data_IF_551961662934
#
_entry.id   IF_551961662934
#
_cell.length_a   1.000
_cell.length_b   1.000
_cell.length_c   1.000
_cell.angle_alpha   90.00
_cell.angle_beta   90.00
_cell.angle_gamma   90.00
#
_symmetry.space_group_name_H-M   'P 1'
#
loop_
_entity.id
_entity.type
_entity.pdbx_description
1 polymer ?
#
# COMPACT_ATOMS: atom_id res chain seq x y z
N UNK A 1 -28.93 -3.44 -8.92
CA UNK A 1 -27.78 -2.53 -9.28
C UNK A 1 -26.82 -1.87 -8.49
N UNK A 2 -26.12 -3.06 -8.07
CA UNK A 2 -25.46 -2.85 -6.84
C UNK A 2 -24.16 -2.21 -7.77
N UNK A 3 -24.29 -0.65 -7.94
CA UNK A 3 -23.13 -0.29 -8.39
C UNK A 3 -21.88 -1.02 -7.47
N UNK A 4 -20.78 -1.33 -8.65
CA UNK A 4 -19.30 -1.35 -8.24
C UNK A 4 -18.45 -0.67 -7.08
N UNK A 5 -19.15 -0.80 -6.07
CA UNK A 5 -17.74 -0.99 -5.11
C UNK A 5 -16.08 -0.95 -5.39
N UNK A 6 -15.82 -1.99 -6.36
CA UNK A 6 -15.06 -2.23 -6.87
C UNK A 6 -13.98 -0.87 -7.30
N UNK A 7 -15.15 -0.03 -8.31
CA UNK A 7 -14.25 0.63 -9.04
C UNK A 7 -13.47 2.02 -8.20
N UNK A 8 -14.11 2.15 -7.13
CA UNK A 8 -14.20 3.85 -6.60
C UNK A 8 -12.93 3.14 -5.54
N UNK A 9 -12.97 2.30 -4.49
CA UNK A 9 -11.61 1.43 -3.50
C UNK A 9 -10.48 0.94 -4.96
N UNK A 10 -10.30 1.30 -6.12
CA UNK A 10 -8.70 0.54 -6.65
C UNK A 10 -7.64 1.81 -6.25
N UNK A 11 -7.95 2.54 -5.85
CA UNK A 11 -6.84 3.53 -5.04
C UNK A 11 -6.18 3.62 -4.13
N UNK A 12 -7.28 2.75 -2.66
CA UNK A 12 -7.10 2.49 -1.32
C UNK A 12 -5.46 1.72 -1.73
N UNK A 13 -5.01 0.90 -1.72
CA UNK A 13 -3.85 0.59 -1.77
C UNK A 13 -2.60 1.38 -2.30
N UNK A 14 -3.33 2.09 -3.13
CA UNK A 14 -1.59 3.22 -3.55
C UNK A 14 -1.86 4.61 -2.24
N UNK A 15 -3.05 5.00 -1.69
CA UNK A 15 -3.08 5.71 -0.49
C UNK A 15 -1.84 5.07 0.40
N UNK A 16 -2.71 3.89 0.41
CA UNK A 16 -1.58 3.66 1.69
C UNK A 16 -0.32 3.07 1.80
N UNK A 17 0.48 3.04 0.80
CA UNK A 17 1.51 3.00 0.54
C UNK A 17 2.51 4.38 0.51
N UNK A 18 1.66 5.23 0.18
CA UNK A 18 2.16 6.54 0.04
C UNK A 18 2.18 7.11 1.86
N UNK A 19 1.20 6.00 2.25
CA UNK A 19 1.58 6.27 4.30
C UNK A 19 3.11 5.92 4.74
N UNK A 20 2.65 4.54 4.20
CA UNK A 20 4.42 3.72 3.84
C UNK A 20 5.22 4.86 4.19
N UNK A 21 5.37 5.62 2.87
CA UNK A 21 6.62 6.56 2.37
C UNK A 21 7.00 7.37 3.02
N UNK A 22 5.56 8.35 3.84
CA UNK A 22 5.66 9.24 4.80
C UNK A 22 6.03 8.76 6.14
N UNK A 23 5.65 7.31 6.56
CA UNK A 23 6.31 7.16 7.99
C UNK A 23 7.77 6.59 7.78
N UNK A 24 8.53 6.41 6.43
CA UNK A 24 10.08 5.90 6.43
C UNK A 24 10.73 7.49 6.23
N UNK A 25 10.08 8.35 5.95
CA UNK A 25 10.70 9.81 5.58
C UNK A 25 10.61 10.52 7.22
N UNK A 26 9.51 9.77 8.04
CA UNK A 26 9.37 10.43 9.23
C UNK A 26 10.32 9.39 10.53
N UNK A 27 11.04 8.58 9.61
CA UNK A 27 12.27 7.70 10.21
C UNK A 27 11.02 6.52 10.93
N UNK A 28 9.63 6.64 11.49
CA UNK A 28 8.53 5.62 11.79
C UNK A 28 8.90 4.30 10.83
N UNK A 29 10.15 3.13 10.74
CA UNK A 29 10.42 2.32 10.03
C UNK A 29 9.39 1.26 10.42
N UNK A 30 9.08 0.96 11.46
CA UNK A 30 8.45 -0.06 12.03
C UNK A 30 6.78 0.05 11.49
N UNK A 31 6.48 1.26 11.25
CA UNK A 31 5.03 1.84 11.07
C UNK A 31 5.05 2.03 9.45
N UNK A 32 6.67 2.26 8.63
CA UNK A 32 6.47 1.99 7.25
C UNK A 32 6.32 0.50 6.69
N UNK A 33 7.10 -0.35 7.28
CA UNK A 33 6.47 -1.81 7.10
C UNK A 33 5.32 -2.46 7.44
N UNK A 34 4.74 -1.90 8.50
CA UNK A 34 3.68 -2.34 8.95
C UNK A 34 2.81 -1.81 7.80
N UNK A 35 2.49 -0.67 7.39
CA UNK A 35 1.48 -0.15 6.45
C UNK A 35 1.91 -0.55 4.94
N UNK A 36 3.05 -0.91 4.35
CA UNK A 36 3.15 -0.93 3.13
C UNK A 36 2.85 -2.92 3.29
N UNK A 37 2.83 -3.54 4.05
CA UNK A 37 2.44 -4.88 4.13
C UNK A 37 0.93 -4.72 4.10
N UNK A 38 0.15 -3.94 4.73
CA UNK A 38 -1.55 -3.60 4.75
C UNK A 38 -1.91 -3.24 3.24
N UNK A 39 -0.96 -2.20 2.35
CA UNK A 39 -0.96 -2.37 0.90
C UNK A 39 -1.57 -3.40 0.25
N UNK A 40 -0.29 -4.36 0.46
CA UNK A 40 0.07 -5.57 -0.33
C UNK A 40 -1.49 -6.37 -0.24
N UNK A 41 -1.97 -6.30 1.34
CA UNK A 41 -3.04 -7.48 1.56
C UNK A 41 -4.17 -6.95 0.84
N UNK A 42 -4.37 -5.33 1.02
CA UNK A 42 -5.26 -4.68 0.10
C UNK A 42 -5.47 -4.79 -1.42
N UNK A 43 -4.12 -4.38 -2.05
CA UNK A 43 -4.00 -4.52 -3.17
C UNK A 43 -3.85 -6.38 -3.80
N UNK A 44 -3.82 -7.12 -3.21
CA UNK A 44 -4.29 -8.59 -3.35
C UNK A 44 -5.60 -9.19 -3.23
N UNK A 45 -6.74 -8.49 -2.23
CA UNK A 45 -7.67 -9.04 -2.27
C UNK A 45 -8.80 -7.90 -3.23
N UNK A 46 -8.26 -6.87 -3.73
CA UNK A 46 -9.15 -6.37 -4.71
C UNK A 46 -8.55 -6.62 -5.63
N UNK A 47 -7.31 -7.42 -6.29
CA UNK A 47 -6.99 -8.12 -7.17
C UNK A 47 -6.49 -6.80 -8.43
N UNK A 48 -5.79 -6.24 -7.76
CA UNK A 48 -4.89 -4.94 -8.44
C UNK A 48 -3.22 -5.43 -7.90
N UNK A 49 -2.72 -5.83 -9.43
CA UNK A 49 -1.06 -6.47 -9.76
C UNK A 49 -0.29 -4.98 -9.57
N UNK A 50 -0.83 -3.61 -9.97
CA UNK A 50 -0.15 -2.79 -9.97
C UNK A 50 0.13 -2.29 -8.75
N UNK A 51 -0.76 -2.34 -7.36
CA UNK A 51 -1.24 -1.38 -6.89
C UNK A 51 0.20 -2.60 -5.94
N UNK A 52 -0.13 -3.93 -6.00
CA UNK A 52 1.13 -4.71 -5.10
C UNK A 52 1.92 -4.45 -5.30
N UNK A 53 2.88 -4.38 -6.87
CA UNK A 53 3.99 -4.03 -7.17
C UNK A 53 4.66 -2.87 -6.64
N UNK A 54 3.83 -1.60 -6.12
CA UNK A 54 3.70 -0.30 -5.96
C UNK A 54 4.09 -0.10 -4.42
N UNK A 55 3.02 -1.63 -3.81
CA UNK A 55 3.37 -1.60 -2.18
C UNK A 55 4.49 -2.10 -1.76
N UNK A 56 5.02 -3.29 -2.58
CA UNK A 56 6.04 -3.75 -2.59
C UNK A 56 7.68 -2.69 -2.85
N UNK A 57 7.66 -1.98 -3.31
CA UNK A 57 8.47 -0.98 -3.78
C UNK A 57 8.53 -0.40 -2.74
N UNK A 58 7.09 0.14 -1.45
CA UNK A 58 7.40 0.88 -0.73
C UNK A 58 7.96 0.12 0.56
N UNK A 59 7.79 -1.05 0.53
CA UNK A 59 8.46 -2.11 1.38
C UNK A 59 10.02 -2.20 1.15
N UNK A 60 9.94 -2.43 0.30
CA UNK A 60 11.57 -2.69 -0.48
C UNK A 60 12.76 -1.49 0.36
N UNK A 61 11.80 -0.22 0.19
CA UNK A 61 12.49 0.73 0.33
C UNK A 61 12.26 1.41 2.01
N UNK A 62 10.89 0.79 3.02
CA UNK A 62 11.18 0.67 3.80
C UNK A 62 12.19 -0.04 4.98
N UNK A 63 12.67 -1.09 4.44
CA UNK A 63 13.83 -2.26 4.82
C UNK A 63 15.24 -1.81 4.29
N UNK A 64 15.72 -0.90 3.48
CA UNK A 64 16.68 -0.61 2.75
C UNK A 64 17.57 0.46 3.69
N UNK A 65 16.55 1.30 4.29
CA UNK A 65 16.83 2.78 5.23
C UNK A 65 17.29 3.47 4.24
#
# INVERSE_FOLDING_TARGET
MTRDRRLILNWEPWFVAQLSEAYRSAGQLDRAIETALEAIEIARRIGTPIWECQAEVSLARALVQ
#
